data_IF_633986125839
#
_entry.id   IF_633986125839
#
_cell.length_a   1.000
_cell.length_b   1.000
_cell.length_c   1.000
_cell.angle_alpha   90.00
_cell.angle_beta   90.00
_cell.angle_gamma   90.00
#
_symmetry.space_group_name_H-M   'P 1'
#
loop_
_entity.id
_entity.type
_entity.pdbx_description
1 polymer ?
#
# COMPACT_ATOMS: atom_id res chain seq x y z
N UNK A 1 -14.47 -4.69 2.31
CA UNK A 1 -13.21 -4.61 1.53
C UNK A 1 -13.36 -4.22 0.37
N UNK A 2 -14.04 -5.15 -0.59
CA UNK A 2 -14.43 -4.61 -1.36
C UNK A 2 -14.93 -3.60 -2.34
N UNK A 3 -15.33 -2.55 -1.36
CA UNK A 3 -15.48 -1.45 -1.57
C UNK A 3 -13.82 -0.39 -1.77
N UNK A 4 -13.32 -0.99 -1.01
CA UNK A 4 -11.87 0.02 -1.21
C UNK A 4 -11.19 -0.93 -2.07
N UNK A 5 -11.16 -2.30 -2.58
CA UNK A 5 -10.44 -2.88 -3.74
C UNK A 5 -10.95 -2.02 -5.06
N UNK A 6 -12.39 -1.64 -5.21
CA UNK A 6 -13.04 -0.68 -6.41
C UNK A 6 -12.58 0.62 -6.60
N UNK A 7 -12.56 1.64 -5.46
CA UNK A 7 -11.98 2.39 -4.91
C UNK A 7 -9.90 2.47 -5.46
N UNK A 8 -9.83 1.58 -5.01
CA UNK A 8 -8.05 1.46 -4.91
C UNK A 8 -7.82 1.07 -6.20
N UNK A 9 -8.30 0.55 -7.37
CA UNK A 9 -8.51 0.17 -8.69
C UNK A 9 -8.80 1.20 -9.55
N UNK A 10 -9.52 2.24 -8.70
CA UNK A 10 -10.14 3.64 -9.27
C UNK A 10 -9.41 4.88 -9.49
N UNK A 11 -8.23 4.84 -8.47
CA UNK A 11 -7.15 6.44 -8.54
C UNK A 11 -7.17 6.45 -9.87
N UNK A 12 -7.30 7.71 -9.36
CA UNK A 12 -7.36 8.59 -10.70
C UNK A 12 -5.83 9.51 -11.07
N UNK A 13 -5.76 10.56 -9.99
CA UNK A 13 -4.76 11.57 -10.01
C UNK A 13 -3.43 11.07 -9.79
N UNK A 14 -3.54 9.82 -8.34
CA UNK A 14 -2.63 9.75 -7.89
C UNK A 14 -2.12 7.65 -8.39
N UNK A 15 -2.98 7.44 -9.68
CA UNK A 15 -2.76 6.33 -10.16
C UNK A 15 -1.15 5.67 -9.84
N UNK A 16 -0.26 6.66 -10.29
CA UNK A 16 1.13 6.23 -10.21
C UNK A 16 1.60 5.77 -8.73
N UNK A 17 1.20 5.90 -7.53
CA UNK A 17 1.60 5.31 -6.33
C UNK A 17 1.36 3.70 -6.47
N UNK A 18 -0.41 3.34 -7.03
CA UNK A 18 -0.55 2.17 -7.00
C UNK A 18 0.25 1.16 -8.02
N UNK A 19 1.05 2.07 -8.93
CA UNK A 19 1.48 1.21 -10.68
C UNK A 19 2.83 0.82 -10.08
N UNK A 20 2.98 -0.33 -8.91
CA UNK A 20 4.00 -1.21 -8.53
C UNK A 20 3.72 -2.52 -8.75
N UNK A 21 4.84 -3.40 -8.77
CA UNK A 21 4.19 -4.78 -8.94
C UNK A 21 3.82 -5.22 -7.77
N UNK A 22 4.10 -4.57 -6.71
CA UNK A 22 3.89 -5.11 -4.76
C UNK A 22 2.62 -4.32 -4.86
N UNK A 23 2.17 -3.50 -5.39
CA UNK A 23 0.63 -3.15 -5.25
C UNK A 23 -0.17 -3.25 -5.84
N UNK A 24 -0.17 -4.28 -7.48
CA UNK A 24 -0.83 -5.32 -8.08
C UNK A 24 -1.12 -6.60 -6.94
N UNK A 25 0.35 -7.16 -6.50
CA UNK A 25 0.32 -8.30 -5.63
C UNK A 25 -1.00 -7.98 -4.50
N UNK A 26 -0.65 -7.22 -3.71
CA UNK A 26 -1.54 -6.78 -2.45
C UNK A 26 -2.77 -6.77 -3.35
N UNK A 27 -3.43 -6.29 -4.18
CA UNK A 27 -5.07 -6.20 -4.74
C UNK A 27 -4.87 -6.94 -5.38
N UNK A 28 -4.62 -8.08 -5.96
CA UNK A 28 -4.63 -9.48 -6.26
C UNK A 28 -5.25 -10.58 -5.00
N UNK A 29 -4.10 -10.25 -3.84
CA UNK A 29 -4.27 -10.69 -2.22
C UNK A 29 -5.67 -10.34 -2.28
N UNK A 30 -6.27 -8.75 -2.04
CA UNK A 30 -7.02 -8.50 -1.36
C UNK A 30 -8.33 -9.43 -2.28
N UNK A 31 -8.23 -9.31 -3.60
CA UNK A 31 -8.91 -9.87 -4.83
C UNK A 31 -9.61 -11.54 -4.38
N UNK A 32 -8.62 -12.10 -4.36
CA UNK A 32 -9.04 -13.47 -4.04
C UNK A 32 -9.42 -13.76 -2.47
N UNK A 33 -8.86 -12.76 -1.37
CA UNK A 33 -9.83 -12.51 0.13
C UNK A 33 -11.20 -12.07 -0.21
N UNK A 34 -12.00 -11.66 -0.97
CA UNK A 34 -13.11 -11.23 -1.16
C UNK A 34 -13.98 -12.60 -1.88
N UNK A 35 -13.12 -13.84 -2.37
CA UNK A 35 -14.19 -15.08 -2.62
C UNK A 35 -15.05 -15.51 -1.83
N UNK A 36 -16.05 -16.36 -1.72
CA UNK A 36 -16.63 -16.93 -0.60
C UNK A 36 -15.57 -18.14 -0.26
N UNK A 37 -14.77 -18.57 -0.91
CA UNK A 37 -13.80 -19.88 -0.71
C UNK A 37 -12.43 -19.64 -1.88
N UNK A 38 -11.40 -18.95 -0.73
CA UNK A 38 -10.82 -18.64 -1.59
C UNK A 38 -9.13 -19.93 -1.87
N UNK A 39 -8.92 -20.09 -2.63
CA UNK A 39 -7.40 -20.95 -3.02
C UNK A 39 -6.71 -20.61 -1.85
N UNK A 40 -6.29 -21.83 -1.42
CA UNK A 40 -4.96 -21.75 -0.05
C UNK A 40 -3.87 -21.42 -1.29
N UNK A 41 -3.47 -22.63 -2.45
CA UNK A 41 -2.24 -22.21 -3.08
C UNK A 41 -2.64 -20.68 -3.96
N UNK A 42 -3.77 -20.11 -4.45
CA UNK A 42 -3.33 -19.11 -5.16
C UNK A 42 -3.47 -17.84 -4.30
N UNK A 43 -3.68 -18.09 -2.95
CA UNK A 43 -3.29 -16.85 -1.66
C UNK A 43 -1.68 -16.99 -1.55
N UNK A 44 -1.53 -18.28 -1.31
CA UNK A 44 0.28 -18.76 -0.54
C UNK A 44 1.15 -17.72 -2.15
N UNK A 45 0.86 -18.15 -2.98
CA UNK A 45 1.29 -17.73 -4.46
C UNK A 45 1.67 -16.37 -3.84
N UNK A 46 0.66 -15.42 -4.59
CA UNK A 46 0.34 -14.42 -4.19
C UNK A 46 1.08 -13.63 -3.25
N UNK A 47 0.94 -13.99 -2.09
CA UNK A 47 1.82 -13.49 -0.98
C UNK A 47 2.86 -13.67 -0.65
N UNK A 48 3.08 -15.13 -1.01
CA UNK A 48 4.91 -15.19 -1.58
C UNK A 48 5.56 -14.26 -2.61
N UNK A 49 4.85 -13.48 -3.51
CA UNK A 49 5.48 -12.40 -3.98
C UNK A 49 5.52 -11.14 -3.69
N UNK A 50 4.16 -11.10 -3.06
CA UNK A 50 4.17 -9.90 -2.33
C UNK A 50 5.14 -9.73 -1.28
N UNK A 51 5.33 -10.88 -0.33
CA UNK A 51 6.28 -10.79 0.35
C UNK A 51 8.04 -10.52 0.20
N UNK A 52 8.23 -11.19 -0.96
CA UNK A 52 9.44 -10.81 -1.58
C UNK A 52 9.76 -9.92 -2.05
N UNK A 53 8.60 -9.21 -2.98
CA UNK A 53 8.50 -7.62 -3.65
C UNK A 53 8.94 -6.63 -2.25
N UNK A 54 8.21 -7.15 -0.93
CA UNK A 54 8.46 -5.53 -0.14
C UNK A 54 10.09 -6.32 0.93
N UNK A 55 10.62 -7.21 0.49
CA UNK A 55 11.45 -7.92 1.49
C UNK A 55 12.66 -6.95 0.60
N UNK A 56 12.50 -6.84 -0.41
CA UNK A 56 14.23 -6.21 -1.74
C UNK A 56 14.05 -4.92 -1.53
N UNK A 57 12.79 -3.98 -0.70
CA UNK A 57 13.41 -3.06 -1.04
C UNK A 57 14.11 -1.85 -0.20
N UNK A 58 14.86 -1.24 -0.80
CA UNK A 58 16.18 -0.73 -0.21
C UNK A 58 15.50 0.29 0.45
N UNK A 59 14.99 1.64 0.33
CA UNK A 59 14.43 2.74 1.43
C UNK A 59 13.31 2.00 2.17
N UNK A 60 13.64 1.84 3.43
CA UNK A 60 12.59 1.96 4.62
C UNK A 60 12.38 3.22 5.71
N UNK A 61 11.32 3.98 4.92
CA UNK A 61 10.80 5.15 5.41
C UNK A 61 10.03 4.92 6.98
N UNK A 62 9.40 3.60 6.87
CA UNK A 62 8.53 3.25 8.11
C UNK A 62 8.42 1.36 8.59
N UNK A 63 8.29 0.98 10.08
CA UNK A 63 8.29 -0.14 10.58
C UNK A 63 8.26 -0.86 9.36
N UNK A 64 7.03 -0.92 8.87
CA UNK A 64 6.17 -1.96 7.96
C UNK A 64 6.05 -1.58 6.54
N UNK A 65 6.58 -2.75 6.10
CA UNK A 65 7.23 -2.53 4.80
C UNK A 65 6.61 -2.69 3.40
N UNK A 66 4.96 -2.70 3.97
CA UNK A 66 3.80 -2.28 3.07
C UNK A 66 3.67 -0.54 3.15
N UNK A 67 3.78 -0.28 4.64
CA UNK A 67 3.39 0.96 4.50
C UNK A 67 4.57 2.21 4.24
N UNK A 68 5.68 1.43 4.44
CA UNK A 68 6.49 2.10 4.14
C UNK A 68 6.75 2.46 2.67
N UNK A 69 6.54 1.18 1.69
CA UNK A 69 6.36 1.08 0.18
C UNK A 69 5.53 2.23 -0.30
N UNK A 70 3.86 1.88 0.27
CA UNK A 70 2.94 3.10 -0.07
C UNK A 70 3.48 4.44 0.05
N UNK A 71 3.77 4.77 1.30
CA UNK A 71 4.47 6.18 1.38
C UNK A 71 5.62 6.61 0.64
N UNK A 72 6.87 5.78 0.33
CA UNK A 72 8.08 6.03 -0.70
C UNK A 72 7.18 6.61 -1.83
N UNK A 73 6.26 5.84 -2.33
CA UNK A 73 5.57 5.53 -3.60
C UNK A 73 4.76 7.00 -3.74
N UNK A 74 4.15 7.49 -3.21
CA UNK A 74 3.33 8.98 -2.65
C UNK A 74 4.54 9.82 -2.65
N UNK A 75 5.78 9.62 -2.06
CA UNK A 75 6.79 10.77 -2.17
C UNK A 75 7.75 11.04 -3.55
N UNK A 76 7.57 9.86 -4.29
CA UNK A 76 8.33 10.12 -5.81
C UNK A 76 7.26 9.97 -6.79
N UNK A 77 5.74 9.67 -6.77
CA UNK A 77 4.97 9.95 -7.77
C UNK A 77 4.63 11.50 -8.56
N UNK A 78 4.84 11.81 -9.35
CA UNK A 78 5.11 13.21 -10.16
C UNK A 78 3.44 13.01 -10.82
N UNK A 79 2.67 13.49 -10.09
CA UNK A 79 1.38 13.85 -10.96
C UNK A 79 0.52 14.87 -11.15
N UNK A 80 -0.76 14.70 -11.73
CA UNK A 80 -1.21 16.39 -11.83
C UNK A 80 -1.37 17.15 -10.79
N UNK A 81 -1.15 16.10 -9.46
CA UNK A 81 -1.56 17.40 -8.82
C UNK A 81 -0.15 17.96 -7.94
N UNK A 82 0.83 16.92 -8.21
CA UNK A 82 2.25 17.69 -7.88
C UNK A 82 2.62 18.60 -8.85
N UNK A 83 2.92 18.53 -10.13
CA UNK A 83 3.07 19.00 -11.32
C UNK A 83 2.08 21.08 -11.15
N UNK A 84 0.80 20.71 -10.92
CA UNK A 84 0.15 21.52 -10.71
C UNK A 84 0.76 22.55 -9.34
N UNK A 85 0.80 21.96 -8.11
CA UNK A 85 1.36 22.59 -7.21
C UNK A 85 2.82 23.00 -7.31
N UNK A 86 3.89 22.82 -7.87
CA UNK A 86 5.13 23.41 -8.07
C UNK A 86 4.78 24.33 -9.39
N UNK A 87 4.04 24.43 -9.86
CA UNK A 87 3.49 25.75 -10.51
C UNK A 87 2.43 27.01 -9.62
N UNK A 88 2.02 26.57 -8.88
CA UNK A 88 1.30 27.47 -8.24
C UNK A 88 -0.34 27.61 -8.81
N UNK A 89 -0.62 26.31 -9.78
CA UNK A 89 -2.08 26.30 -10.56
C UNK A 89 -2.68 25.31 -9.87
N UNK A 90 -3.04 24.79 -9.39
CA UNK A 90 -3.97 23.71 -8.94
C UNK A 90 -5.28 23.92 -9.54
N UNK A 91 -6.21 22.78 -10.07
CA UNK A 91 -7.33 22.49 -11.01
C UNK A 91 -8.05 22.46 -10.13
N UNK A 92 -9.59 23.68 -9.10
CA UNK A 92 -10.35 22.27 -8.23
C UNK A 92 -10.59 21.11 -8.52
N UNK A 93 -10.67 20.54 -9.64
CA UNK A 93 -11.15 19.03 -10.16
C UNK A 93 -10.33 18.01 -9.38
N UNK A 94 -8.59 18.57 -9.83
CA UNK A 94 -7.64 18.21 -9.04
C UNK A 94 -7.36 17.65 -7.93
N UNK A 95 -7.63 18.96 -7.10
CA UNK A 95 -7.76 19.36 -5.66
C UNK A 95 -8.41 18.02 -5.36
N UNK A 96 -10.09 18.08 -5.83
CA UNK A 96 -10.78 17.19 -5.18
C UNK A 96 -10.33 15.88 -5.10
N UNK A 97 -10.34 15.31 -6.22
CA UNK A 97 -9.79 13.96 -6.80
C UNK A 97 -8.51 13.84 -6.35
N UNK A 98 -7.79 14.41 -5.88
CA UNK A 98 -6.26 13.80 -5.48
C UNK A 98 -6.60 13.70 -3.41
N UNK A 99 -7.57 14.35 -3.33
CA UNK A 99 -8.42 14.48 -2.06
C UNK A 99 -9.04 12.81 -1.04
N UNK A 100 -9.90 12.59 -3.20
CA UNK A 100 -10.79 11.05 -2.41
C UNK A 100 -9.20 10.06 -2.89
N UNK A 101 -8.44 10.29 -3.45
CA UNK A 101 -7.13 9.10 -3.88
C UNK A 101 -7.18 8.94 -2.55
N UNK A 102 -6.20 10.16 -1.71
CA UNK A 102 -5.40 9.95 -0.48
C UNK A 102 -6.05 9.67 0.79
N UNK A 103 -8.09 9.59 0.57
CA UNK A 103 -8.58 9.07 0.83
C UNK A 103 -8.95 7.29 1.03
N UNK A 104 -8.37 7.02 -0.03
CA UNK A 104 -8.60 5.58 -0.63
C UNK A 104 -7.24 4.77 -0.28
N UNK A 105 -5.82 5.64 -0.23
CA UNK A 105 -4.68 5.42 0.10
C UNK A 105 -4.44 5.50 1.36
N UNK A 106 -4.97 5.86 2.06
CA UNK A 106 -5.13 6.13 3.78
C UNK A 106 -5.53 4.75 3.88
N UNK A 107 -7.00 4.36 3.54
CA UNK A 107 -7.62 3.07 3.63
C UNK A 107 -6.62 1.93 3.43
N UNK A 108 -5.55 1.89 2.69
CA UNK A 108 -4.81 1.12 1.89
C UNK A 108 -3.95 1.21 3.09
N UNK A 109 -3.26 2.32 3.33
CA UNK A 109 -1.94 2.30 4.47
C UNK A 109 -2.45 1.46 5.59
N UNK A 110 -3.70 1.49 6.40
CA UNK A 110 -3.99 0.77 7.67
C UNK A 110 -3.98 -0.89 7.32
N UNK A 111 -3.52 -1.46 6.06
CA UNK A 111 -3.99 -2.94 5.85
C UNK A 111 -2.26 -3.27 6.07
N UNK A 112 -1.98 -3.14 7.19
CA UNK A 112 -0.24 -3.28 7.96
C UNK A 112 -0.07 -4.98 7.90
N UNK A 113 1.03 -5.79 8.28
CA UNK A 113 1.51 -6.93 8.05
C UNK A 113 0.40 -7.51 9.34
N UNK A 114 0.16 -7.08 10.30
CA UNK A 114 -0.59 -7.70 10.93
C UNK A 114 -2.27 -8.05 10.69
N UNK A 115 -2.75 -6.27 10.17
CA UNK A 115 -4.14 -6.94 9.87
C UNK A 115 -4.55 -8.26 8.16
N UNK A 116 -3.17 -7.77 7.58
CA UNK A 116 -3.11 -8.76 6.61
C UNK A 116 -2.89 -10.01 6.56
N UNK A 117 -1.95 -10.25 7.51
CA UNK A 117 -1.74 -11.70 8.29
C UNK A 117 -3.38 -12.56 8.80
N UNK A 118 -3.67 -11.32 9.52
CA UNK A 118 -4.70 -12.15 10.53
C UNK A 118 -5.80 -12.41 9.37
N UNK A 119 -6.06 -11.73 8.48
CA UNK A 119 -7.08 -11.64 7.42
C UNK A 119 -7.00 -12.91 6.33
N UNK A 120 -5.61 -12.92 6.12
CA UNK A 120 -5.47 -14.43 5.34
C UNK A 120 -5.68 -15.70 6.36
N UNK A 121 -5.43 -15.70 7.69
CA UNK A 121 -5.40 -16.75 8.53
C UNK A 121 -6.68 -16.89 8.93
N UNK A 122 -7.70 -15.85 8.87
CA UNK A 122 -9.12 -16.01 9.14
C UNK A 122 -9.79 -16.46 8.02
N UNK A 123 -9.54 -16.18 6.58
CA UNK A 123 -9.88 -16.43 5.52
C UNK A 123 -9.69 -17.97 5.04
N UNK A 124 -8.41 -18.47 5.66
CA UNK A 124 -7.84 -19.83 5.07
C UNK A 124 -6.90 -20.64 6.00
N UNK A 125 -7.71 -21.01 7.35
CA UNK A 125 -6.55 -21.52 8.26
C UNK A 125 -5.54 -22.33 7.79
N UNK A 126 -5.75 -23.01 6.93
CA UNK A 126 -4.52 -24.10 6.58
C UNK A 126 -3.01 -22.98 6.23
N UNK A 127 -3.09 -21.48 5.90
CA UNK A 127 -2.08 -20.85 6.05
C UNK A 127 -1.29 -19.96 6.80
N UNK A 128 -2.00 -20.51 8.09
CA UNK A 128 -1.93 -20.17 9.31
C UNK A 128 -0.47 -20.59 10.12
N UNK A 129 0.13 -19.46 10.27
CA UNK A 129 1.45 -19.64 11.37
C UNK A 129 2.71 -19.83 9.76
N UNK A 130 2.43 -19.65 8.64
CA UNK A 130 3.23 -19.70 7.17
C UNK A 130 4.55 -18.44 7.49
N UNK A 131 3.68 -17.18 7.69
CA UNK A 131 4.72 -15.56 7.44
C UNK A 131 4.48 -15.34 8.80
N UNK A 132 6.00 -14.58 8.51
CA UNK A 132 6.23 -13.17 9.81
C UNK A 132 5.94 -12.38 9.26
N UNK A 133 5.10 -11.34 10.15
CA UNK A 133 5.17 -10.18 9.58
C UNK A 133 6.35 -9.28 9.15
N UNK A 134 5.80 -8.45 7.79
CA UNK A 134 6.93 -7.31 7.41
C UNK A 134 7.24 -6.69 7.82
N UNK A 135 7.51 -6.70 9.01
CA UNK A 135 8.14 -5.44 10.17
C UNK A 135 9.34 -5.13 10.27
N UNK A 136 9.94 -4.24 10.13
CA UNK A 136 11.63 -4.01 10.95
C UNK A 136 11.44 -2.48 11.84
N UNK A 137 11.40 -2.91 13.12
CA UNK A 137 11.73 -2.08 13.98
C UNK A 137 12.56 -1.12 13.92
N UNK A 138 13.59 -1.39 13.03
CA UNK A 138 14.69 -0.36 13.71
C UNK A 138 15.35 0.24 11.86
N UNK A 139 14.30 1.37 10.97
CA UNK A 139 14.84 1.70 9.88
C UNK A 139 16.56 2.31 9.80
N UNK A 140 17.26 2.09 8.82
CA UNK A 140 18.83 2.68 8.39
C UNK A 140 18.70 4.16 8.59
N UNK A 141 19.49 4.59 9.14
CA UNK A 141 20.06 6.11 8.96
C UNK A 141 18.95 7.78 9.04
N UNK A 142 18.55 8.33 9.91
CA UNK A 142 17.95 9.66 9.34
C UNK A 142 17.71 10.05 8.35
N UNK A 143 16.81 10.27 7.32
CA UNK A 143 16.41 11.06 6.10
C UNK A 143 15.51 12.01 6.25
N UNK A 144 15.52 13.37 4.99
CA UNK A 144 14.45 14.46 5.54
C UNK A 144 13.21 13.40 5.01
N UNK A 145 13.13 12.51 4.06
CA UNK A 145 12.29 11.75 3.53
C UNK A 145 11.58 11.02 4.42
N UNK A 146 12.27 10.83 5.64
CA UNK A 146 12.05 9.61 6.89
C UNK A 146 11.28 10.73 7.50
N UNK A 147 11.24 11.79 7.55
CA UNK A 147 10.30 12.29 8.83
C UNK A 147 9.24 13.16 8.17
N UNK A 148 9.35 13.02 6.80
CA UNK A 148 7.86 13.45 5.71
C UNK A 148 7.11 12.38 6.08
N UNK A 149 7.63 11.38 6.12
CA UNK A 149 6.85 9.71 5.82
C UNK A 149 6.33 9.79 7.31
N UNK A 150 6.82 10.05 8.43
CA UNK A 150 6.59 10.08 10.01
C UNK A 150 5.27 11.11 9.71
N UNK A 151 5.59 12.15 9.26
CA UNK A 151 4.47 13.08 9.64
C UNK A 151 3.25 13.01 8.50
N UNK A 152 3.34 11.97 7.28
CA UNK A 152 2.37 11.52 6.69
C UNK A 152 1.77 10.33 7.23
N UNK A 153 2.71 9.82 8.33
CA UNK A 153 1.78 8.24 9.01
C UNK A 153 1.04 9.13 10.04
N UNK A 154 1.11 10.24 10.72
CA UNK A 154 0.38 10.22 11.66
C UNK A 154 -0.67 11.43 11.27
N UNK A 155 -0.72 11.74 10.12
CA UNK A 155 -1.58 12.57 9.42
C UNK A 155 -3.17 12.17 9.11
#
# INVERSE_FOLDING_TARGET
MATLLIRARGIATLRGVLDSAVARDLLDLLGLLEEERPDAGAVASVFGRLWEGLAIEDERLLPDAWQSHLVGRILDDENPFSLGAERGEISPSVLEQAGRDLRTLREMFALDAAMLLGRIESAVPALSGIWVPWTNPEPAEESPRREIARKLSAA
#
